data_IF_426604094924
#
_entry.id   IF_426604094924
#
_cell.length_a   1.000
_cell.length_b   1.000
_cell.length_c   1.000
_cell.angle_alpha   90.00
_cell.angle_beta   90.00
_cell.angle_gamma   90.00
#
_symmetry.space_group_name_H-M   'P 1'
#
loop_
_entity.id
_entity.type
_entity.pdbx_description
1 polymer ?
#
# COMPACT_ATOMS: atom_id res chain seq x y z
N UNK A 1 -4.38 -17.80 -4.64
CA UNK A 1 -3.48 -18.40 -3.94
C UNK A 1 -4.88 -19.06 -2.48
N UNK A 2 -4.45 -19.98 -1.90
CA UNK A 2 -4.88 -20.39 -1.29
C UNK A 2 -4.43 -20.56 0.31
N UNK A 3 -5.26 -19.46 0.86
CA UNK A 3 -4.81 -18.62 2.19
C UNK A 3 -3.30 -18.59 2.57
N UNK A 4 -3.32 -16.80 3.26
CA UNK A 4 -2.35 -16.67 4.13
C UNK A 4 -1.15 -17.61 4.67
N UNK A 5 -1.47 -18.45 5.39
CA UNK A 5 -0.79 -19.51 6.32
C UNK A 5 0.40 -19.25 5.87
N UNK A 6 1.46 -18.95 7.01
CA UNK A 6 2.96 -19.10 6.54
C UNK A 6 3.30 -18.55 5.12
N UNK A 7 2.79 -17.63 4.61
CA UNK A 7 3.25 -16.71 3.31
C UNK A 7 3.88 -15.34 4.17
N UNK A 8 4.91 -15.00 3.24
CA UNK A 8 5.53 -13.73 3.78
C UNK A 8 4.78 -12.60 3.08
N UNK A 9 4.36 -11.64 3.56
CA UNK A 9 3.43 -10.39 2.76
C UNK A 9 4.68 -9.02 3.53
N UNK A 10 4.69 -8.73 2.71
CA UNK A 10 4.91 -7.45 3.05
C UNK A 10 4.26 -6.55 3.17
N UNK A 11 3.91 -4.72 3.64
CA UNK A 11 3.07 -4.08 3.37
C UNK A 11 3.58 -2.56 3.88
N UNK A 12 3.33 -2.17 2.54
CA UNK A 12 4.33 -0.40 2.76
C UNK A 12 2.91 0.32 3.46
N UNK A 13 3.36 1.83 3.75
CA UNK A 13 2.67 2.29 4.52
C UNK A 13 2.00 1.71 5.89
N UNK A 14 2.16 0.73 6.51
CA UNK A 14 1.58 -0.18 7.49
C UNK A 14 1.63 0.55 9.22
N UNK A 15 2.13 1.86 9.06
CA UNK A 15 1.64 2.75 10.53
C UNK A 15 0.34 3.14 10.97
N UNK A 16 -0.97 3.16 10.07
CA UNK A 16 -1.69 3.71 10.38
C UNK A 16 -2.73 2.86 9.10
N UNK A 17 -3.89 3.40 9.42
CA UNK A 17 -5.11 3.42 8.87
C UNK A 17 -5.40 1.80 7.63
N UNK A 18 -5.61 1.56 6.17
CA UNK A 18 -5.50 0.68 5.51
C UNK A 18 -4.20 -0.57 5.42
N UNK A 19 -3.28 0.17 6.04
CA UNK A 19 -2.19 -0.32 5.54
C UNK A 19 -1.55 -1.20 7.27
N UNK A 20 -2.06 -0.43 8.33
CA UNK A 20 -2.02 -1.04 9.84
C UNK A 20 -2.93 -2.55 9.61
N UNK A 21 -4.15 -1.96 9.04
CA UNK A 21 -5.30 -3.00 8.97
C UNK A 21 -4.86 -4.29 8.14
N UNK A 22 -4.39 -4.37 7.10
CA UNK A 22 -4.02 -5.27 6.52
C UNK A 22 -2.75 -5.88 6.58
N UNK A 23 -1.91 -5.13 7.29
CA UNK A 23 -0.73 -6.09 8.40
C UNK A 23 -1.46 -6.88 9.28
N UNK A 24 -2.26 -6.46 10.34
CA UNK A 24 -3.14 -6.97 11.34
C UNK A 24 -3.99 -7.98 10.25
N UNK A 25 -4.73 -7.65 9.42
CA UNK A 25 -5.45 -8.99 9.28
C UNK A 25 -4.69 -10.30 8.19
N UNK A 26 -3.66 -9.63 7.95
CA UNK A 26 -2.27 -10.65 7.07
C UNK A 26 -2.07 -11.59 8.45
N UNK A 27 -1.81 -10.78 9.33
CA UNK A 27 -1.33 -11.89 10.75
C UNK A 27 -2.46 -12.97 11.22
N UNK A 28 -3.55 -12.62 11.18
CA UNK A 28 -4.53 -13.41 12.05
C UNK A 28 -4.76 -14.22 11.17
N UNK A 29 -4.55 -14.17 9.46
CA UNK A 29 -4.74 -15.45 8.90
C UNK A 29 -3.54 -16.18 8.71
N UNK A 30 -2.25 -15.56 9.67
CA UNK A 30 -1.34 -16.60 9.71
C UNK A 30 -0.37 -16.63 8.57
N UNK A 31 -0.27 -15.14 8.45
CA UNK A 31 1.03 -14.49 7.50
C UNK A 31 2.37 -14.36 8.31
N UNK A 32 3.61 -14.06 7.63
CA UNK A 32 4.55 -13.91 8.18
C UNK A 32 4.88 -12.43 8.00
N UNK A 33 4.41 -11.06 8.32
CA UNK A 33 4.19 -10.03 8.10
C UNK A 33 5.20 -9.32 8.25
N UNK A 34 5.78 -8.42 7.03
CA UNK A 34 6.88 -7.43 7.57
C UNK A 34 6.41 -5.92 7.39
N UNK A 35 6.41 -5.24 8.37
CA UNK A 35 5.74 -3.62 8.24
C UNK A 35 6.32 -2.87 7.78
N UNK A 36 6.46 -1.99 6.73
CA UNK A 36 7.18 -1.35 6.13
C UNK A 36 6.32 0.19 6.48
N UNK A 37 7.19 1.67 7.12
CA UNK A 37 6.88 2.72 7.07
C UNK A 37 7.68 3.82 8.07
N UNK A 38 7.47 4.97 7.66
CA UNK A 38 8.54 5.93 8.22
C UNK A 38 8.47 5.97 10.03
N UNK A 39 7.76 5.36 10.66
CA UNK A 39 7.09 5.67 12.24
C UNK A 39 7.30 4.99 12.50
N UNK A 40 9.24 4.71 13.20
CA UNK A 40 9.31 3.06 13.96
C UNK A 40 8.64 2.98 14.76
N UNK A 41 8.16 4.03 15.89
CA UNK A 41 7.35 4.10 17.42
C UNK A 41 5.95 2.89 17.41
N UNK A 42 4.89 3.49 15.78
CA UNK A 42 4.15 3.27 15.59
C UNK A 42 3.94 1.93 15.17
N UNK A 43 5.30 1.41 14.27
CA UNK A 43 5.24 0.22 13.65
C UNK A 43 5.79 -1.08 14.97
N UNK A 44 6.49 -0.83 15.89
CA UNK A 44 6.72 -1.10 17.02
C UNK A 44 5.62 -1.87 17.90
N UNK A 45 4.61 -1.10 18.28
CA UNK A 45 3.91 -1.03 19.08
C UNK A 45 2.86 -2.37 17.92
N UNK A 46 3.06 -2.05 16.71
CA UNK A 46 1.36 -2.68 15.97
C UNK A 46 2.43 -4.07 16.27
N UNK A 47 3.73 -4.63 15.41
CA UNK A 47 4.30 -5.51 15.89
C UNK A 47 3.99 -6.02 17.14
N UNK A 48 4.50 -5.28 18.05
CA UNK A 48 4.45 -5.82 19.78
C UNK A 48 2.71 -6.31 20.02
N UNK A 49 1.81 -5.52 19.15
CA UNK A 49 0.53 -6.17 19.32
C UNK A 49 0.12 -7.36 18.73
N UNK A 50 0.30 -7.54 17.59
CA UNK A 50 0.46 -8.93 16.81
C UNK A 50 1.10 -10.20 17.24
N UNK A 51 2.36 -10.02 17.74
CA UNK A 51 3.06 -10.84 18.21
C UNK A 51 2.63 -11.53 19.63
N UNK A 52 1.71 -10.62 20.46
CA UNK A 52 0.87 -10.57 21.53
C UNK A 52 -0.21 -11.76 21.75
N UNK A 53 -0.62 -11.80 20.63
CA UNK A 53 -1.72 -12.36 20.15
C UNK A 53 -1.16 -13.55 19.31
N UNK A 54 -0.27 -13.94 19.50
CA UNK A 54 0.48 -15.22 18.84
C UNK A 54 0.63 -15.13 17.18
N UNK A 55 0.39 -14.00 16.65
CA UNK A 55 0.68 -13.54 15.44
C UNK A 55 2.38 -13.67 15.21
N UNK A 56 2.98 -13.57 13.32
CA UNK A 56 4.38 -13.51 13.33
C UNK A 56 4.77 -12.17 12.70
N UNK A 57 5.28 -11.28 12.82
CA UNK A 57 5.60 -9.65 12.37
C UNK A 57 6.78 -9.43 12.90
N UNK A 58 7.49 -8.64 11.74
CA UNK A 58 8.81 -7.66 11.88
C UNK A 58 8.22 -6.41 11.51
N UNK A 59 9.53 -5.32 11.61
CA UNK A 59 9.23 -4.44 10.62
C UNK A 59 10.61 -3.67 10.42
N UNK A 60 10.32 -2.99 9.34
CA UNK A 60 11.32 -2.33 8.53
C UNK A 60 10.87 -0.83 8.48
N UNK A 61 11.70 0.22 9.21
CA UNK A 61 12.00 1.73 8.60
C UNK A 61 12.15 1.98 7.55
N UNK A 62 11.00 2.93 6.64
CA UNK A 62 11.24 2.94 5.20
C UNK A 62 10.57 4.41 4.89
N UNK A 63 11.11 5.04 3.97
CA UNK A 63 10.43 5.92 3.05
C UNK A 63 10.67 5.41 1.98
N UNK A 64 9.33 5.05 0.86
CA UNK A 64 9.35 4.69 -0.17
C UNK A 64 9.83 5.52 -1.33
N UNK A 65 9.97 7.04 -0.82
CA UNK A 65 10.78 7.75 -2.01
C UNK A 65 12.20 7.18 -1.86
N UNK A 66 12.41 6.33 -1.42
CA UNK A 66 14.50 6.04 -1.19
C UNK A 66 14.45 4.70 -2.07
N UNK A 67 15.10 4.72 -2.95
CA UNK A 67 15.45 3.05 -3.61
C UNK A 67 15.63 2.18 -2.34
N UNK A 68 16.86 2.24 -1.99
CA UNK A 68 17.86 1.30 -0.91
C UNK A 68 16.78 1.62 0.10
N UNK A 69 15.85 2.26 0.29
CA UNK A 69 15.47 2.16 2.12
C UNK A 69 14.48 0.87 1.61
N UNK A 70 13.64 1.15 -0.10
CA UNK A 70 12.36 0.00 -0.63
C UNK A 70 13.45 -1.25 -0.69
N UNK A 71 14.28 -1.42 -1.06
CA UNK A 71 15.33 -2.12 -0.92
C UNK A 71 16.09 -3.08 0.20
N UNK A 72 16.36 -2.66 1.50
CA UNK A 72 16.05 -2.76 2.71
C UNK A 72 15.03 -3.34 2.93
N UNK A 73 13.82 -2.88 3.45
CA UNK A 73 12.25 -3.47 3.23
C UNK A 73 12.73 -5.06 2.85
N UNK A 74 12.42 -5.25 1.61
CA UNK A 74 12.59 -6.34 0.64
C UNK A 74 13.81 -6.99 1.82
N UNK A 75 14.60 -6.73 1.52
CA UNK A 75 15.96 -7.78 1.72
C UNK A 75 15.86 -8.23 3.20
N UNK A 76 14.60 -7.56 4.00
CA UNK A 76 14.68 -7.74 6.03
C UNK A 76 13.19 -8.64 5.37
N UNK A 77 12.20 -8.38 4.70
CA UNK A 77 11.34 -9.83 4.35
C UNK A 77 12.41 -11.16 4.17
N UNK A 78 13.03 -11.48 3.15
CA UNK A 78 13.59 -12.47 2.63
C UNK A 78 14.87 -13.16 4.16
N UNK A 79 15.35 -12.18 4.72
CA UNK A 79 16.60 -12.48 5.79
C UNK A 79 15.70 -13.46 7.00
N UNK A 80 14.53 -12.51 7.20
CA UNK A 80 14.13 -13.02 8.13
C UNK A 80 12.82 -14.56 8.12
N UNK A 81 12.24 -14.17 6.61
CA UNK A 81 11.23 -15.27 6.59
C UNK A 81 11.71 -16.19 5.17
N UNK A 82 12.81 -16.06 4.75
CA UNK A 82 13.67 -16.99 3.78
C UNK A 82 13.24 -16.62 2.12
N UNK A 83 12.13 -15.28 1.95
CA UNK A 83 11.47 -15.29 0.39
C UNK A 83 10.18 -14.35 0.90
N UNK A 84 9.42 -14.12 -0.31
CA UNK A 84 8.12 -12.84 -0.68
C UNK A 84 7.31 -13.85 -0.82
N UNK A 85 6.28 -13.79 -0.73
CA UNK A 85 4.84 -14.24 -1.21
C UNK A 85 3.81 -13.24 -1.82
N UNK A 86 3.74 -11.99 -0.80
CA UNK A 86 2.71 -11.35 -1.17
C UNK A 86 3.87 -9.36 -1.38
N UNK A 87 3.41 -8.73 -1.94
CA UNK A 87 3.93 -7.28 -1.65
C UNK A 87 2.73 -6.22 -1.89
N UNK A 88 2.31 -5.64 -0.74
CA UNK A 88 1.62 -5.04 -0.96
C UNK A 88 1.50 -3.53 -0.71
N UNK A 89 1.67 -2.50 -2.19
CA UNK A 89 1.97 -0.96 -2.29
C UNK A 89 0.85 -0.28 -1.40
N UNK A 90 0.47 0.14 -0.26
CA UNK A 90 -0.53 1.09 0.31
C UNK A 90 0.61 2.51 0.34
N UNK A 91 1.84 2.56 0.63
CA UNK A 91 2.07 3.67 1.39
C UNK A 91 1.23 4.84 0.74
N UNK A 92 0.69 5.83 0.52
CA UNK A 92 0.35 6.72 -0.19
C UNK A 92 0.25 8.39 0.71
N UNK A 93 -0.23 9.42 0.09
CA UNK A 93 -0.21 10.62 0.41
C UNK A 93 -1.47 11.09 -0.70
N UNK A 94 -2.70 12.02 -0.11
CA UNK A 94 -3.30 12.62 -0.66
C UNK A 94 -3.35 13.87 -0.62
N UNK A 95 -4.47 14.98 -1.55
CA UNK A 95 -3.92 16.21 -1.76
C UNK A 95 -5.73 16.26 -1.48
N UNK A 96 -6.17 17.80 -1.55
CA UNK A 96 -7.08 19.13 -1.50
C UNK A 96 -6.59 20.17 -1.93
N UNK A 97 -6.47 20.16 -3.23
CA UNK A 97 -6.36 21.67 -3.76
C UNK A 97 -6.77 22.07 -5.49
N UNK A 98 -7.59 22.80 -5.53
CA UNK A 98 -7.73 23.45 -7.01
C UNK A 98 -6.09 23.40 -7.68
N UNK A 99 -6.12 23.32 -9.38
CA UNK A 99 -5.08 22.87 -9.92
C UNK A 99 -4.51 24.61 -9.80
N UNK A 100 -5.29 25.48 -9.98
CA UNK A 100 -4.58 27.04 -10.07
C UNK A 100 -4.18 27.60 -8.96
N UNK A 101 -4.15 26.52 -7.83
CA UNK A 101 -3.41 27.28 -6.39
C UNK A 101 -2.62 26.30 -6.10
N UNK A 102 -2.52 25.13 -6.65
CA UNK A 102 -1.52 24.08 -6.03
C UNK A 102 0.36 24.22 -6.63
N UNK A 103 0.94 24.25 -5.23
CA UNK A 103 2.37 24.12 -5.88
C UNK A 103 2.94 22.92 -6.32
N UNK A 104 3.76 23.28 -7.78
CA UNK A 104 4.12 22.09 -8.64
C UNK A 104 4.80 20.92 -7.64
N UNK A 105 5.20 21.25 -6.62
CA UNK A 105 6.13 20.15 -5.31
C UNK A 105 5.26 19.47 -5.08
N UNK A 106 3.50 19.97 -4.96
CA UNK A 106 2.87 18.85 -4.37
C UNK A 106 2.84 17.57 -5.32
N UNK A 107 2.54 17.73 -6.08
CA UNK A 107 2.21 17.28 -7.43
C UNK A 107 3.49 16.07 -7.24
N UNK A 108 4.45 16.57 -7.76
CA UNK A 108 6.12 15.60 -7.52
C UNK A 108 5.85 14.75 -6.33
N UNK A 109 5.90 15.30 -5.04
CA UNK A 109 5.38 14.51 -3.91
C UNK A 109 4.77 13.66 -4.05
N UNK A 110 3.58 13.70 -4.52
CA UNK A 110 2.26 12.76 -4.63
C UNK A 110 2.85 11.76 -5.89
N UNK A 111 3.56 12.35 -6.81
CA UNK A 111 4.35 10.98 -7.72
C UNK A 111 5.62 10.36 -6.95
N UNK A 112 6.36 11.05 -6.24
CA UNK A 112 7.09 10.03 -5.53
C UNK A 112 6.83 9.26 -4.32
N UNK A 113 6.06 9.33 -3.83
CA UNK A 113 5.16 8.51 -2.82
C UNK A 113 4.44 7.21 -3.36
N UNK A 114 3.39 7.65 -3.91
CA UNK A 114 2.45 6.89 -4.69
C UNK A 114 2.23 6.08 -5.78
N UNK A 115 3.91 6.71 -6.92
CA UNK A 115 3.69 6.20 -7.70
C UNK A 115 5.35 5.43 -7.64
N UNK A 116 6.08 6.28 -7.24
CA UNK A 116 7.94 5.96 -7.50
C UNK A 116 8.11 5.09 -6.42
N UNK A 117 7.42 5.33 -4.99
CA UNK A 117 7.71 3.97 -3.77
C UNK A 117 7.03 2.96 -4.38
N UNK A 118 5.91 2.95 -5.03
CA UNK A 118 5.62 1.47 -5.97
C UNK A 118 6.30 0.81 -6.90
N UNK A 119 6.65 1.53 -7.65
CA UNK A 119 8.14 1.36 -8.66
C UNK A 119 9.21 0.06 -8.09
N UNK A 120 9.71 1.08 -7.21
CA UNK A 120 11.30 0.74 -6.13
C UNK A 120 10.69 -0.28 -5.50
N UNK A 121 9.60 -0.22 -4.93
CA UNK A 121 9.10 -1.86 -3.79
C UNK A 121 9.05 -3.31 -5.08
N UNK A 122 8.57 -2.62 -5.78
CA UNK A 122 8.13 -3.67 -6.83
C UNK A 122 9.24 -4.17 -7.37
N UNK A 123 10.30 -3.23 -7.92
CA UNK A 123 11.57 -3.58 -8.75
C UNK A 123 12.56 -4.40 -7.84
N UNK A 124 12.53 -4.01 -6.16
CA UNK A 124 13.21 -5.10 -5.72
C UNK A 124 12.32 -6.53 -5.09
N UNK A 125 11.39 -6.58 -5.63
CA UNK A 125 10.34 -8.05 -4.71
C UNK A 125 10.10 -8.57 -6.23
N UNK A 126 10.28 -8.29 -7.49
CA UNK A 126 9.85 -8.92 -8.46
C UNK A 126 10.97 -10.12 -8.68
N UNK A 127 11.86 -10.04 -8.12
CA UNK A 127 12.50 -11.94 -8.33
C UNK A 127 11.79 -12.95 -7.85
N UNK A 128 11.62 -12.19 -6.36
CA UNK A 128 10.78 -13.22 -5.15
C UNK A 128 9.42 -13.41 -5.46
N UNK A 129 8.91 -12.78 -5.87
CA UNK A 129 7.72 -12.63 -6.35
C UNK A 129 6.99 -13.74 -7.08
N UNK A 130 8.01 -13.92 -8.65
CA UNK A 130 8.01 -14.63 -9.50
C UNK A 130 8.63 -16.33 -9.26
N UNK A 131 9.58 -16.26 -8.19
CA UNK A 131 9.75 -17.26 -7.52
C UNK A 131 8.70 -18.43 -7.00
N UNK A 132 8.25 -17.42 -6.31
CA UNK A 132 7.11 -17.95 -4.88
C UNK A 132 5.86 -17.79 -6.22
N UNK A 133 5.43 -17.37 -7.30
CA UNK A 133 4.38 -17.05 -8.06
C UNK A 133 3.05 -16.62 -7.50
N UNK A 134 4.06 -15.43 -6.54
CA UNK A 134 2.85 -14.83 -5.59
C UNK A 134 2.52 -13.66 -6.29
N UNK A 135 1.93 -12.49 -5.40
CA UNK A 135 0.98 -11.59 -5.44
C UNK A 135 1.59 -10.15 -5.46
N UNK A 136 1.44 -9.21 -6.19
CA UNK A 136 2.01 -8.12 -6.02
C UNK A 136 0.42 -6.89 -6.04
N UNK A 137 0.20 -6.33 -4.91
CA UNK A 137 -0.69 -5.60 -5.00
C UNK A 137 -0.64 -4.25 -4.85
N UNK A 138 -1.29 -3.53 -5.79
CA UNK A 138 -0.80 -1.80 -5.61
C UNK A 138 -2.66 -1.44 -4.74
N UNK A 139 -2.65 -0.69 -3.89
CA UNK A 139 -3.92 -0.21 -3.65
C UNK A 139 -3.88 1.33 -3.97
N UNK A 140 -4.48 1.47 -4.79
CA UNK A 140 -5.23 2.57 -5.59
C UNK A 140 -6.09 3.35 -5.29
N UNK A 141 -7.16 3.86 -5.89
CA UNK A 141 -8.26 4.87 -5.19
C UNK A 141 -9.13 4.85 -6.46
N UNK A 142 -10.66 4.81 -6.49
CA UNK A 142 -11.14 5.07 -7.37
C UNK A 142 -11.24 6.66 -7.74
N UNK A 143 -10.13 7.42 -7.50
CA UNK A 143 -9.17 8.82 -7.91
C UNK A 143 -8.24 8.17 -9.29
N UNK A 144 -8.01 6.97 -8.86
CA UNK A 144 -6.90 6.13 -10.12
C UNK A 144 -7.84 5.19 -11.37
N UNK A 145 -9.05 5.85 -11.36
CA UNK A 145 -10.51 5.22 -12.32
C UNK A 145 -10.98 6.25 -12.89
N UNK A 146 -11.11 7.33 -11.74
CA UNK A 146 -11.97 8.77 -12.70
C UNK A 146 -11.40 9.78 -11.93
N UNK A 147 -11.22 11.17 -12.67
CA UNK A 147 -10.51 12.38 -11.97
C UNK A 147 -11.85 12.72 -11.05
N UNK A 148 -11.01 13.21 -10.19
CA UNK A 148 -11.85 14.15 -8.83
C UNK A 148 -11.65 15.62 -8.79
N UNK A 149 -12.61 16.87 -8.76
CA UNK A 149 -11.80 17.69 -8.61
C UNK A 149 -11.12 18.12 -6.88
N UNK A 150 -10.02 18.92 -7.02
CA UNK A 150 -9.13 19.32 -6.02
C UNK A 150 -8.53 17.90 -6.13
N UNK A 151 -8.47 17.14 -6.81
CA UNK A 151 -7.50 15.63 -6.50
C UNK A 151 -6.16 15.94 -7.99
N UNK A 152 -6.11 16.61 -8.48
CA UNK A 152 -4.84 16.33 -9.58
C UNK A 152 -4.04 15.42 -9.48
N UNK A 153 -2.93 16.17 -8.67
CA UNK A 153 -1.78 15.13 -8.44
C UNK A 153 -2.37 13.93 -7.85
N UNK A 154 -3.27 13.47 -6.92
CA UNK A 154 -3.67 12.42 -6.32
C UNK A 154 -4.22 11.60 -7.66
N UNK A 155 -4.90 12.20 -8.28
CA UNK A 155 -5.42 11.25 -9.25
C UNK A 155 -4.30 10.86 -10.15
N UNK A 156 -3.50 11.85 -10.57
CA UNK A 156 -2.63 11.42 -11.77
C UNK A 156 -1.32 10.37 -11.40
N UNK A 157 -1.26 10.18 -9.97
CA UNK A 157 -0.36 9.61 -9.14
C UNK A 157 -0.66 8.15 -9.33
N UNK A 158 -2.37 7.89 -8.98
CA UNK A 158 -3.02 6.72 -8.65
C UNK A 158 -3.20 6.08 -10.13
N UNK A 159 -3.77 7.23 -11.05
CA UNK A 159 -3.29 6.02 -12.52
C UNK A 159 -2.31 5.55 -13.25
N UNK A 160 -1.14 6.50 -13.11
CA UNK A 160 0.45 6.38 -12.90
C UNK A 160 0.75 4.89 -12.65
N UNK A 161 0.17 4.78 -11.01
CA UNK A 161 -0.20 3.64 -10.24
C UNK A 161 -0.76 2.35 -11.20
N UNK A 162 -2.03 2.69 -11.31
CA UNK A 162 -2.66 1.77 -12.20
C UNK A 162 -1.79 1.07 -13.44
N UNK A 163 -1.33 1.90 -14.50
CA UNK A 163 -1.19 1.68 -15.82
C UNK A 163 0.16 0.89 -15.52
N UNK A 164 0.87 1.38 -14.30
CA UNK A 164 2.34 0.81 -14.44
C UNK A 164 1.99 -1.03 -13.83
N UNK A 165 1.35 -1.04 -12.83
CA UNK A 165 0.91 -2.74 -12.28
C UNK A 165 0.52 -3.27 -13.60
N UNK A 166 -0.59 -2.92 -14.37
CA UNK A 166 -1.66 -3.29 -15.30
C UNK A 166 -0.51 -4.17 -16.69
N UNK A 167 0.46 -3.11 -16.50
CA UNK A 167 1.62 -3.50 -17.75
C UNK A 167 2.87 -4.54 -16.93
N UNK A 168 3.04 -4.45 -15.77
CA UNK A 168 3.73 -5.65 -14.85
C UNK A 168 3.11 -6.81 -15.11
N UNK A 169 2.01 -6.42 -14.72
CA UNK A 169 1.00 -8.16 -14.88
C UNK A 169 1.31 -8.79 -16.13
N UNK A 170 0.70 -8.23 -17.48
CA UNK A 170 1.15 -8.01 -18.92
C UNK A 170 1.96 -8.99 -19.12
N UNK A 171 2.90 -8.62 -18.79
CA UNK A 171 4.72 -8.88 -19.07
C UNK A 171 5.19 -10.36 -17.77
N UNK A 172 4.44 -10.37 -16.94
CA UNK A 172 4.79 -11.71 -16.19
C UNK A 172 3.45 -12.72 -16.04
N UNK A 173 2.66 -12.91 -17.11
CA UNK A 173 1.27 -13.53 -17.23
C UNK A 173 2.23 -14.97 -17.37
N UNK A 174 3.16 -15.44 -17.98
CA UNK A 174 3.91 -16.82 -17.89
C UNK A 174 4.83 -17.02 -16.83
N UNK A 175 4.89 -15.93 -16.15
CA UNK A 175 5.56 -16.50 -14.86
C UNK A 175 4.82 -16.77 -13.85
N UNK A 176 3.62 -16.93 -13.61
CA UNK A 176 2.84 -16.91 -12.81
C UNK A 176 2.23 -15.77 -12.18
N UNK A 177 3.18 -14.38 -11.91
CA UNK A 177 2.64 -13.43 -10.97
C UNK A 177 1.36 -13.34 -10.98
N UNK A 178 0.76 -13.38 -9.97
CA UNK A 178 -0.83 -12.32 -9.57
C UNK A 178 -0.29 -11.09 -9.41
N UNK A 179 -1.39 -10.12 -9.98
CA UNK A 179 -1.03 -8.23 -9.87
C UNK A 179 -2.71 -7.98 -9.85
N UNK A 180 -2.86 -7.72 -8.97
CA UNK A 180 -3.59 -6.52 -8.29
C UNK A 180 -4.22 -5.40 -8.04
N UNK A 181 -5.06 -4.72 -8.82
CA UNK A 181 -5.13 -3.35 -8.10
C UNK A 181 -6.49 -3.16 -7.39
N UNK A 182 -6.18 -2.90 -6.03
CA UNK A 182 -7.42 -2.27 -5.22
C UNK A 182 -7.53 -0.90 -5.46
N UNK A 183 -8.77 -0.35 -5.46
CA UNK A 183 -9.38 0.92 -5.79
C UNK A 183 -10.59 1.04 -5.00
N UNK A 184 -10.57 1.47 -3.19
CA UNK A 184 -10.81 1.38 -2.24
C UNK A 184 -11.80 2.65 -2.88
N UNK A 185 -13.09 2.88 -2.37
CA UNK A 185 -13.84 4.66 -2.17
C UNK A 185 -13.32 5.06 -1.06
N UNK A 186 -14.04 6.16 -0.64
CA UNK A 186 -13.85 6.57 0.58
C UNK A 186 -14.14 5.92 1.85
N UNK A 187 -13.06 5.98 2.60
CA UNK A 187 -12.43 4.85 3.56
C UNK A 187 -11.87 5.98 4.93
N UNK A 188 -12.74 5.71 5.63
CA UNK A 188 -12.33 6.44 7.57
C UNK A 188 -10.57 5.87 8.12
N UNK A 189 -9.68 7.01 7.19
CA UNK A 189 -8.48 6.40 7.81
C UNK A 189 -7.08 8.06 7.51
N UNK A 190 -6.26 8.03 8.54
CA UNK A 190 -5.60 9.34 8.16
C UNK A 190 -5.24 9.75 7.24
N UNK A 191 -5.16 9.44 6.09
CA UNK A 191 -5.08 9.84 4.98
C UNK A 191 -5.64 11.22 4.37
N UNK A 192 -6.56 11.35 5.23
CA UNK A 192 -7.28 12.72 5.21
C UNK A 192 -7.10 13.92 6.13
N UNK A 193 -6.83 13.46 6.55
CA UNK A 193 -6.35 14.57 7.99
C UNK A 193 -4.97 15.01 7.18
N UNK A 194 -3.81 13.99 6.69
CA UNK A 194 -2.70 13.97 6.06
C UNK A 194 -2.73 14.73 4.45
N UNK A 195 -3.83 14.85 3.94
CA UNK A 195 -3.60 15.06 2.70
C UNK A 195 -3.34 16.74 2.53
N UNK A 196 -2.20 16.85 1.93
CA UNK A 196 -1.52 17.96 1.47
C UNK A 196 -2.82 19.39 0.86
N UNK A 197 -2.44 20.43 1.24
CA UNK A 197 -3.03 21.67 0.75
C UNK A 197 -1.97 21.94 -0.15
N UNK A 198 -2.96 23.47 -0.84
CA UNK A 198 -1.98 23.83 -1.58
C UNK A 198 -0.82 24.48 -1.64
N UNK A 199 -0.07 24.44 -0.80
CA UNK A 199 1.28 24.75 0.27
C UNK A 199 2.00 23.34 0.09
N UNK A 200 1.39 22.69 0.21
CA UNK A 200 1.96 20.93 0.91
C UNK A 200 2.32 21.17 2.33
N UNK A 201 1.48 21.84 3.37
CA UNK A 201 1.01 21.30 4.41
C UNK A 201 -0.31 20.41 4.72
N UNK A 202 0.00 19.87 5.71
CA UNK A 202 -1.49 18.80 6.22
C UNK A 202 -2.60 19.73 6.50
N UNK A 203 -3.98 19.12 5.41
CA UNK A 203 -5.19 19.77 5.98
C UNK A 203 -5.85 20.02 7.11
N UNK A 204 -5.15 18.39 8.31
CA UNK A 204 -5.55 18.80 9.69
C UNK A 204 -7.32 18.80 9.93
N UNK A 205 -7.88 18.46 9.27
CA UNK A 205 -9.35 18.35 9.02
C UNK A 205 -9.99 17.22 8.30
N UNK A 206 -11.03 17.02 8.42
CA UNK A 206 -12.02 16.52 7.00
C UNK A 206 -13.15 16.45 7.15
N UNK A 207 -13.82 16.77 5.75
CA UNK A 207 -15.10 18.05 5.87
C UNK A 207 -16.22 16.88 5.84
N UNK A 208 -16.04 15.58 5.23
CA UNK A 208 -17.13 14.67 5.61
C UNK A 208 -17.02 13.82 6.69
N UNK A 209 -18.35 13.08 7.08
CA UNK A 209 -19.01 12.34 7.61
C UNK A 209 -18.54 10.88 7.81
N UNK A 210 -17.39 10.77 8.35
CA UNK A 210 -16.46 9.62 8.33
C UNK A 210 -17.70 8.08 8.80
N UNK A 211 -18.37 7.91 9.70
CA UNK A 211 -19.90 7.51 9.61
C UNK A 211 -20.56 6.79 8.71
N UNK A 212 -20.11 7.37 7.60
CA UNK A 212 -20.78 6.90 6.39
C UNK A 212 -19.71 6.35 5.47
N UNK A 213 -18.56 6.18 5.76
CA UNK A 213 -17.23 5.26 5.07
C UNK A 213 -17.01 3.74 5.59
N UNK A 214 -16.57 3.27 4.54
CA UNK A 214 -15.94 2.04 4.91
C UNK A 214 -14.71 2.05 5.91
N UNK A 215 -14.25 1.13 6.52
CA UNK A 215 -13.71 0.88 7.51
C UNK A 215 -12.31 0.51 7.07
N UNK A 216 -10.50 0.77 8.09
CA UNK A 216 -9.84 0.48 7.26
C UNK A 216 -9.79 -1.51 7.17
N UNK A 217 -10.48 -1.93 7.87
CA UNK A 217 -10.75 -3.48 8.48
C UNK A 217 -11.56 -3.96 7.79
N UNK A 218 -12.57 -3.02 6.90
CA UNK A 218 -13.49 -4.05 6.12
C UNK A 218 -12.75 -4.27 4.98
N UNK A 219 -11.49 -2.60 4.39
CA UNK A 219 -10.96 -2.49 3.12
C UNK A 219 -9.94 -3.91 3.10
N UNK A 220 -9.32 -4.03 4.30
CA UNK A 220 -8.40 -4.32 4.24
C UNK A 220 -9.06 -6.65 3.86
N UNK A 221 -10.05 -7.10 4.80
CA UNK A 221 -10.54 -8.18 4.56
C UNK A 221 -11.00 -8.51 3.18
N UNK A 222 -11.83 -7.02 1.74
CA UNK A 222 -11.93 -7.33 0.54
C UNK A 222 -10.44 -7.34 0.16
N UNK A 223 -9.76 -6.47 0.26
CA UNK A 223 -8.33 -6.63 -0.47
C UNK A 223 -8.03 -8.39 0.02
N UNK A 224 -7.86 -8.55 1.10
CA UNK A 224 -7.09 -9.90 0.96
C UNK A 224 -7.70 -11.14 0.60
N UNK A 225 -9.16 -11.03 0.50
CA UNK A 225 -10.04 -11.98 -0.19
C UNK A 225 -10.36 -11.96 -1.88
N UNK A 226 -9.32 -10.45 -2.37
CA UNK A 226 -9.00 -10.40 -3.66
C UNK A 226 -7.76 -11.23 -3.48
N UNK A 227 -6.35 -10.82 -3.07
CA UNK A 227 -5.15 -11.77 -3.22
C UNK A 227 -5.87 -13.50 -3.21
N UNK A 228 -6.53 -14.06 -2.54
CA UNK A 228 -7.10 -15.59 -2.25
C UNK A 228 -7.40 -16.17 -3.60
N UNK A 229 -8.29 -15.08 -4.15
CA UNK A 229 -9.49 -15.00 -5.67
C UNK A 229 -8.32 -14.75 -6.64
N UNK A 230 -7.06 -14.36 -6.28
CA UNK A 230 -6.39 -13.84 -7.46
C UNK A 230 -7.38 -13.33 -8.62
N UNK A 231 -7.99 -12.00 -7.67
CA UNK A 231 -8.65 -11.02 -8.44
C UNK A 231 -7.98 -9.55 -9.11
N UNK A 232 -8.42 -9.26 -10.60
CA UNK A 232 -7.73 -8.47 -11.27
C UNK A 232 -8.11 -7.07 -10.78
N UNK A 233 -8.72 -6.31 -10.72
CA UNK A 233 -8.97 -5.28 -9.96
C UNK A 233 -10.53 -5.46 -9.07
N UNK A 234 -9.59 -4.72 -7.63
CA UNK A 234 -11.23 -4.69 -6.85
C UNK A 234 -11.62 -3.68 -6.32
N UNK A 235 -12.76 -2.91 -6.08
CA UNK A 235 -13.37 -2.00 -6.00
C UNK A 235 -14.31 -1.93 -4.68
#
# INVERSE_FOLDING_TARGET
>A
MKGLKGKTVVVTGASSGIGEALARECAVQGANVVLGARSLQKLQLIVGDIRSKGGEATYCAVDVTKPEECRNLIDTAVGEYGGLDVLICNAGLSMRALFDDVDLEVLHRLMDVNFWGTVYCTKYALPYLQASHGSLVGISSVAGLHGLPGRTGYSASKYAMTGFLETVRIENLKKGLHVMVACPGFTASNVRFSALTADGSSQGETPRDEAKMMTPEQVARIVIRGIEKLSLIHI
#
